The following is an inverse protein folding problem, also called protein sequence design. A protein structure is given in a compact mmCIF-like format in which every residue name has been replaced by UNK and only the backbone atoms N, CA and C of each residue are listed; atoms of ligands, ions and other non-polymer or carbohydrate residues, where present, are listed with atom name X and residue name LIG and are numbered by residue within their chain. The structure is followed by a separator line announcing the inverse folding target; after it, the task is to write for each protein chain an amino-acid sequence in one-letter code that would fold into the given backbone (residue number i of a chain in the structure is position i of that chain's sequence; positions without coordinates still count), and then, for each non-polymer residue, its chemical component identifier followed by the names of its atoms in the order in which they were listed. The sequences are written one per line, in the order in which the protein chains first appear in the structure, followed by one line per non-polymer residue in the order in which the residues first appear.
data_IF_609944739753
#
_entry.id   IF_609944739753
#
_cell.length_a   1.000
_cell.length_b   1.000
_cell.length_c   1.000
_cell.angle_alpha   90.00
_cell.angle_beta   90.00
_cell.angle_gamma   90.00
#
_symmetry.space_group_name_H-M   'P 1'
#
loop_
_entity.id
_entity.type
_entity.pdbx_description
1 polymer ?
#
# COMPACT_ATOMS: atom_id res chain seq x y z
N UNK A 1 -0.78 -31.22 55.61
CA UNK A 1 -1.80 -30.29 55.93
C UNK A 1 -0.79 -28.95 55.24
N UNK A 2 -0.78 -28.26 54.15
CA UNK A 2 0.41 -27.41 53.54
C UNK A 2 -1.10 -25.73 53.59
N UNK A 3 -1.62 -25.28 54.49
CA UNK A 3 -2.05 -23.85 54.42
C UNK A 3 -1.04 -23.15 53.56
N UNK A 4 -1.11 -22.80 52.25
CA UNK A 4 -0.46 -21.63 51.31
C UNK A 4 -0.56 -20.36 52.09
N UNK A 5 0.45 -19.76 52.48
CA UNK A 5 0.24 -18.19 53.12
C UNK A 5 0.40 -17.56 52.24
N UNK A 6 -0.30 -17.09 52.27
CA UNK A 6 -1.12 -15.87 50.78
C UNK A 6 -0.62 -14.65 51.42
N UNK A 7 0.01 -13.43 50.68
CA UNK A 7 0.59 -12.87 51.59
C UNK A 7 -0.56 -11.94 51.31
N UNK A 8 -0.48 -10.83 52.46
CA UNK A 8 -1.63 -9.65 53.04
C UNK A 8 -0.95 -8.64 51.63
N UNK A 9 -2.11 -8.22 51.40
CA UNK A 9 -1.76 -6.65 50.37
C UNK A 9 -1.42 -5.57 51.09
N UNK A 10 -0.25 -4.64 50.32
CA UNK A 10 0.71 -4.13 50.74
C UNK A 10 0.12 -2.83 50.72
N UNK A 11 -1.03 -2.51 50.77
CA UNK A 11 -1.73 -1.29 50.41
C UNK A 11 -2.01 -0.95 52.15
N UNK A 12 -1.57 0.56 52.22
CA UNK A 12 -1.77 1.11 54.07
C UNK A 12 -3.29 0.93 54.13
N UNK A 13 -3.58 0.31 55.46
CA UNK A 13 -4.93 -0.01 56.03
C UNK A 13 -5.40 -1.13 55.61
N UNK A 14 -5.29 -2.27 54.32
CA UNK A 14 -5.72 -2.98 53.74
C UNK A 14 -5.39 -4.37 54.21
N UNK A 15 -6.01 -4.83 55.33
CA UNK A 15 -5.49 -6.83 55.79
C UNK A 15 -6.10 -7.77 54.44
N UNK A 16 -6.67 -7.55 53.24
CA UNK A 16 -7.01 -8.41 52.31
C UNK A 16 -6.21 -9.09 51.78
N UNK A 17 -6.20 -10.82 51.95
CA UNK A 17 -5.42 -11.50 50.94
C UNK A 17 -5.20 -11.33 49.56
N UNK A 18 -3.61 -11.50 49.31
CA UNK A 18 -2.88 -11.65 47.67
C UNK A 18 -3.75 -12.66 47.41
N UNK A 19 -4.46 -12.76 45.71
CA UNK A 19 -4.91 -13.66 45.21
C UNK A 19 -3.96 -14.70 44.58
N UNK A 20 -2.59 -14.63 44.64
CA UNK A 20 -1.79 -15.30 43.67
C UNK A 20 0.00 -14.75 44.18
N UNK A 21 0.88 -16.19 44.71
CA UNK A 21 2.19 -16.12 44.80
C UNK A 21 2.45 -14.69 43.86
N UNK A 22 3.84 -13.78 44.39
CA UNK A 22 4.48 -12.98 43.50
C UNK A 22 3.89 -11.56 43.55
N UNK A 23 2.85 -11.63 43.98
CA UNK A 23 1.72 -10.21 43.97
C UNK A 23 1.49 -9.60 45.33
N UNK A 24 1.54 -8.29 45.25
CA UNK A 24 2.07 -7.30 46.44
C UNK A 24 0.47 -6.62 46.91
N UNK A 25 -1.05 -6.52 45.56
CA UNK A 25 -1.42 -5.88 45.98
C UNK A 25 -3.04 -6.74 46.47
N UNK A 26 -3.96 -7.39 46.74
CA UNK A 26 -5.26 -7.23 46.60
C UNK A 26 -5.73 -6.94 45.32
N UNK A 27 -6.91 -7.98 44.65
CA UNK A 27 -7.77 -7.42 43.49
C UNK A 27 -8.24 -6.59 43.49
N UNK A 28 -9.18 -5.56 44.11
CA UNK A 28 -9.22 -4.48 44.37
C UNK A 28 -8.20 -3.57 44.20
N UNK A 29 -7.14 -3.15 45.04
CA UNK A 29 -6.25 -2.31 44.88
C UNK A 29 -5.19 -2.13 43.55
N UNK A 30 -5.11 -3.62 43.25
CA UNK A 30 -4.61 -3.95 41.53
C UNK A 30 -5.37 -3.34 41.00
N UNK A 31 -6.99 -3.60 40.77
CA UNK A 31 -8.03 -3.03 39.59
C UNK A 31 -7.50 -1.27 39.87
N UNK A 32 -7.60 -0.83 41.20
CA UNK A 32 -7.69 0.82 40.82
C UNK A 32 -6.45 1.71 41.00
N UNK A 33 -5.33 0.51 40.72
CA UNK A 33 -4.31 1.23 40.32
C UNK A 33 -3.44 1.13 38.75
N UNK A 34 -4.78 0.26 38.34
CA UNK A 34 -4.69 0.32 36.85
C UNK A 34 -5.59 0.88 36.13
N UNK A 35 -6.76 2.09 37.03
CA UNK A 35 -7.75 3.25 36.32
C UNK A 35 -7.19 4.20 36.69
N UNK A 36 -5.86 4.27 36.44
CA UNK A 36 -4.94 5.67 36.13
C UNK A 36 -5.27 5.63 34.82
N UNK A 37 -6.36 6.54 34.51
CA UNK A 37 -7.19 7.23 32.86
C UNK A 37 -6.03 7.05 32.26
N UNK A 38 -6.61 6.03 31.09
CA UNK A 38 -6.23 5.89 29.96
C UNK A 38 -5.48 7.32 29.40
N UNK A 39 -4.16 7.84 28.94
CA UNK A 39 -4.18 9.22 28.87
C UNK A 39 -4.74 9.43 27.78
N UNK A 40 -6.19 10.23 27.51
CA UNK A 40 -6.47 10.30 26.46
C UNK A 40 -5.74 10.79 25.22
N UNK A 41 -5.76 9.93 24.23
CA UNK A 41 -5.12 10.15 23.17
C UNK A 41 -5.40 11.31 22.17
N UNK A 42 -4.99 12.57 22.79
CA UNK A 42 -4.77 13.63 22.30
C UNK A 42 -4.18 14.06 21.08
N UNK A 43 -4.42 13.54 19.83
CA UNK A 43 -4.40 13.85 18.18
C UNK A 43 -3.81 15.12 18.36
N UNK A 44 -2.21 15.62 18.59
CA UNK A 44 -1.99 17.14 18.08
C UNK A 44 -2.31 16.29 16.92
N UNK A 45 -3.15 17.37 16.00
CA UNK A 45 -3.24 17.75 15.14
C UNK A 45 -1.96 18.41 14.34
N UNK A 46 -1.15 17.82 13.03
CA UNK A 46 -0.10 18.72 12.60
C UNK A 46 -0.29 19.57 12.08
N UNK A 47 0.22 20.68 12.15
CA UNK A 47 0.00 22.15 12.19
C UNK A 47 -0.19 22.20 10.16
N UNK A 48 -1.35 22.78 10.23
CA UNK A 48 -1.53 22.61 8.56
C UNK A 48 -0.27 23.60 8.06
N UNK A 49 -0.18 23.56 6.64
CA UNK A 49 1.18 24.35 6.19
C UNK A 49 0.70 25.44 6.00
N UNK A 50 1.28 26.48 6.74
CA UNK A 50 0.89 27.89 6.31
C UNK A 50 1.10 28.44 5.36
N UNK A 51 0.12 28.14 4.08
CA UNK A 51 -0.06 28.95 2.99
C UNK A 51 -0.62 30.31 2.91
N UNK A 52 0.40 31.28 2.60
CA UNK A 52 0.23 32.65 2.34
C UNK A 52 -0.94 33.04 1.42
N UNK A 53 -1.60 34.63 2.15
CA UNK A 53 -3.17 34.00 1.32
C UNK A 53 -2.86 35.22 -0.04
N UNK A 54 -1.82 35.73 -0.40
CA UNK A 54 -1.12 36.58 -1.40
C UNK A 54 -1.75 36.20 -2.55
N UNK A 55 -2.74 37.18 -3.00
CA UNK A 55 -3.85 36.65 -3.94
C UNK A 55 -2.90 36.65 -5.39
N UNK A 56 -1.34 37.42 -5.68
CA UNK A 56 -0.77 37.45 -6.38
C UNK A 56 0.50 36.64 -6.89
N UNK A 57 0.56 35.53 -6.16
CA UNK A 57 1.59 34.35 -6.17
C UNK A 57 1.18 33.60 -7.24
N UNK A 58 2.04 32.60 -8.04
CA UNK A 58 2.17 31.91 -9.34
C UNK A 58 1.46 30.81 -8.11
N UNK A 59 0.95 30.22 -9.03
CA UNK A 59 0.29 28.79 -8.96
C UNK A 59 0.74 27.66 -9.22
N UNK A 60 0.63 26.82 -8.85
CA UNK A 60 1.65 25.67 -9.44
C UNK A 60 0.57 24.45 -9.86
N UNK A 61 1.11 23.65 -11.33
CA UNK A 61 0.59 22.23 -11.53
C UNK A 61 0.98 21.43 -11.44
N UNK A 62 0.62 20.46 -11.51
CA UNK A 62 1.47 19.42 -11.56
C UNK A 62 2.69 18.64 -12.07
N UNK A 63 2.74 19.79 -13.10
CA UNK A 63 4.56 19.31 -13.48
C UNK A 63 5.40 20.56 -13.16
N UNK A 64 5.12 21.93 -12.75
CA UNK A 64 6.16 22.95 -12.44
C UNK A 64 5.73 22.26 -10.58
N UNK A 65 5.12 21.76 -10.16
CA UNK A 65 5.36 20.86 -8.72
C UNK A 65 6.52 19.82 -9.08
N UNK A 66 6.56 19.00 -10.32
CA UNK A 66 6.94 17.71 -10.69
C UNK A 66 8.78 18.44 -10.90
N UNK A 67 8.92 19.32 -11.06
CA UNK A 67 9.95 20.16 -11.51
C UNK A 67 10.78 20.44 -10.58
N UNK A 68 10.26 20.59 -9.38
CA UNK A 68 10.97 21.12 -8.11
C UNK A 68 11.12 20.12 -7.12
N UNK A 69 10.96 19.02 -7.00
CA UNK A 69 10.87 17.20 -6.68
C UNK A 69 11.55 16.32 -7.53
N UNK A 70 11.94 16.42 -9.12
CA UNK A 70 12.50 15.85 -9.58
C UNK A 70 12.06 14.78 -10.21
N UNK A 71 10.27 15.08 -10.24
CA UNK A 71 9.37 14.04 -10.69
C UNK A 71 8.48 14.68 -11.84
N UNK A 72 7.85 13.60 -12.79
CA UNK A 72 7.07 13.99 -13.66
C UNK A 72 5.91 14.11 -13.15
N UNK A 73 5.11 14.86 -13.88
CA UNK A 73 3.36 15.03 -13.58
C UNK A 73 2.27 13.98 -13.29
N UNK A 74 3.03 12.94 -13.51
CA UNK A 74 2.15 11.71 -13.50
C UNK A 74 2.40 10.97 -11.59
N UNK A 75 3.91 11.08 -11.53
CA UNK A 75 4.24 10.49 -10.35
C UNK A 75 3.89 11.66 -9.72
N UNK A 76 3.75 13.29 -9.62
CA UNK A 76 3.49 14.33 -8.63
C UNK A 76 1.92 14.12 -8.39
N UNK A 77 1.06 13.70 -9.17
CA UNK A 77 -0.04 13.44 -9.02
C UNK A 77 -0.69 12.10 -8.41
N UNK A 78 0.15 10.94 -8.41
CA UNK A 78 0.16 10.00 -7.78
C UNK A 78 0.14 10.79 -6.59
N UNK A 79 1.35 10.80 -5.89
CA UNK A 79 1.36 11.44 -4.55
C UNK A 79 0.59 12.33 -4.25
N UNK A 80 -0.08 12.79 -4.76
CA UNK A 80 -0.68 13.95 -4.51
C UNK A 80 -2.38 13.53 -3.82
N UNK A 81 -2.65 11.98 -5.06
CA UNK A 81 -4.17 11.49 -5.01
C UNK A 81 -3.94 10.11 -3.51
N UNK A 82 -2.97 9.95 -2.87
CA UNK A 82 -2.48 8.88 -1.80
C UNK A 82 -2.53 9.67 -0.90
N UNK A 83 -1.85 11.14 -0.65
CA UNK A 83 -2.63 12.12 0.51
C UNK A 83 -3.80 12.30 0.53
N UNK A 84 -4.05 11.95 -0.69
CA UNK A 84 -5.93 12.49 -0.49
C UNK A 84 -6.58 14.08 -0.98
N UNK A 85 -5.36 14.59 -1.56
CA UNK A 85 -5.44 15.75 -1.49
C UNK A 85 -5.90 16.24 -3.36
N UNK A 86 -5.96 15.21 -3.85
CA UNK A 86 -7.03 15.71 -4.97
C UNK A 86 -7.66 14.16 -5.35
N UNK A 87 -8.92 14.13 -6.47
CA UNK A 87 -9.51 13.17 -7.06
C UNK A 87 -9.51 13.37 -8.27
N UNK A 88 -9.90 11.68 -8.54
CA UNK A 88 -10.17 11.66 -10.38
C UNK A 88 -12.06 12.72 -10.25
N UNK A 89 -11.47 12.98 -11.62
CA UNK A 89 -12.48 13.89 -12.59
C UNK A 89 -12.86 13.48 -13.90
N UNK A 90 -13.13 12.58 -14.34
CA UNK A 90 -13.52 12.30 -16.04
C UNK A 90 -12.21 11.48 -16.08
N UNK A 91 -11.47 12.50 -17.25
CA UNK A 91 -10.05 12.09 -17.24
C UNK A 91 -8.77 13.05 -16.67
N UNK A 92 -9.36 13.74 -15.81
CA UNK A 92 -8.65 14.46 -15.03
C UNK A 92 -8.52 14.41 -13.80
N UNK A 93 -8.35 15.28 -12.99
CA UNK A 93 -8.37 16.24 -11.62
C UNK A 93 -8.87 17.08 -10.77
N UNK A 94 -9.32 16.89 -9.50
CA UNK A 94 -9.75 17.88 -8.75
C UNK A 94 -9.22 17.55 -7.33
N UNK A 95 -9.61 18.56 -6.50
CA UNK A 95 -9.09 18.80 -5.45
C UNK A 95 -10.04 18.14 -5.05
N UNK A 96 -9.94 17.47 -3.47
CA UNK A 96 -10.60 17.25 -2.55
C UNK A 96 -10.46 17.97 -1.66
N UNK A 97 -11.98 17.91 -0.34
CA UNK A 97 -11.94 18.87 0.51
C UNK A 97 -10.80 19.11 1.44
N UNK A 98 -9.69 18.36 1.47
CA UNK A 98 -8.84 18.14 2.07
C UNK A 98 -7.83 19.29 1.07
N UNK A 99 -7.79 18.87 -0.37
CA UNK A 99 -7.03 20.03 -1.24
C UNK A 99 -7.70 21.26 -0.72
N UNK A 100 -8.59 21.53 -1.18
CA UNK A 100 -9.51 22.98 -0.86
C UNK A 100 -9.33 23.73 0.48
N UNK A 101 -8.89 23.19 1.55
CA UNK A 101 -8.27 23.56 2.70
C UNK A 101 -6.87 24.05 2.96
N UNK A 102 -6.01 23.23 1.81
CA UNK A 102 -4.95 23.77 1.24
C UNK A 102 -4.66 24.62 -0.10
N UNK A 103 -5.91 25.00 -0.31
CA UNK A 103 -6.28 26.12 -1.27
C UNK A 103 -6.04 25.51 -2.99
N UNK A 104 -5.90 24.41 -2.79
CA UNK A 104 -6.06 23.93 -4.08
C UNK A 104 -7.25 24.61 -5.13
N UNK A 105 -6.73 24.62 -6.00
CA UNK A 105 -7.86 25.28 -7.42
C UNK A 105 -8.05 24.29 -8.70
N UNK A 106 -9.21 23.77 -8.69
CA UNK A 106 -9.34 22.81 -10.16
C UNK A 106 -9.21 24.32 -11.23
N UNK A 107 -8.74 24.15 -12.37
CA UNK A 107 -8.69 24.41 -13.75
C UNK A 107 -8.72 23.56 -14.80
N UNK A 108 -9.38 24.15 -15.66
CA UNK A 108 -9.49 23.54 -17.10
C UNK A 108 -8.50 23.56 -18.08
N UNK A 109 -8.04 22.88 -18.46
CA UNK A 109 -6.72 23.12 -19.62
C UNK A 109 -7.56 23.65 -20.71
N UNK A 110 -7.17 24.56 -21.47
CA UNK A 110 -8.07 25.35 -22.45
C UNK A 110 -7.83 24.65 -23.81
N UNK A 111 -6.98 23.80 -24.55
CA UNK A 111 -7.25 23.13 -26.12
C UNK A 111 -8.33 21.78 -25.76
N UNK A 112 -8.65 21.00 -24.71
CA UNK A 112 -9.48 19.91 -24.39
C UNK A 112 -10.48 19.82 -23.16
N UNK A 113 -10.65 20.84 -22.16
CA UNK A 113 -11.49 21.05 -21.10
C UNK A 113 -10.81 19.88 -20.29
N UNK A 114 -9.68 19.39 -20.02
CA UNK A 114 -9.54 18.46 -18.84
C UNK A 114 -9.22 19.01 -17.58
N UNK A 115 -10.06 18.29 -16.29
CA UNK A 115 -9.83 19.35 -15.22
C UNK A 115 -8.06 19.17 -14.75
N UNK A 116 -7.43 19.68 -13.98
CA UNK A 116 -6.44 20.06 -13.25
C UNK A 116 -6.40 20.90 -11.82
N UNK A 117 -5.20 20.26 -10.94
CA UNK A 117 -5.28 21.30 -9.94
C UNK A 117 -3.71 21.71 -9.96
N UNK A 118 -4.35 23.05 -9.28
CA UNK A 118 -3.10 24.14 -8.88
C UNK A 118 -3.20 24.16 -7.81
N UNK A 119 -2.20 24.77 -7.35
CA UNK A 119 -1.34 25.27 -5.76
C UNK A 119 -0.93 26.23 -5.32
N UNK A 120 -0.84 26.79 -4.67
CA UNK A 120 0.40 28.01 -4.04
C UNK A 120 1.27 27.20 -3.92
N UNK A 121 2.17 27.99 -4.47
CA UNK A 121 3.65 27.85 -4.14
C UNK A 121 4.60 26.97 -2.75
N UNK A 122 3.79 27.71 -1.78
CA UNK A 122 4.16 26.86 -0.49
C UNK A 122 3.56 25.86 -0.16
N UNK A 123 2.74 25.29 -0.85
CA UNK A 123 2.51 23.22 -1.00
C UNK A 123 3.94 23.07 -0.80
N UNK A 124 5.04 22.92 -1.64
CA UNK A 124 6.31 22.98 -1.52
C UNK A 124 6.86 22.89 -0.11
N UNK A 125 6.52 23.66 0.69
CA UNK A 125 7.34 23.46 2.21
C UNK A 125 6.28 22.75 3.13
N UNK A 126 5.20 21.72 2.64
CA UNK A 126 4.55 20.82 3.04
C UNK A 126 5.47 19.71 4.09
N UNK A 127 5.53 19.64 4.98
CA UNK A 127 6.42 18.07 5.44
C UNK A 127 5.55 17.52 5.05
N UNK A 128 4.47 16.86 5.26
CA UNK A 128 3.52 15.78 4.41
C UNK A 128 3.92 15.86 3.45
N UNK A 129 3.96 16.52 1.99
CA UNK A 129 3.53 16.50 0.80
C UNK A 129 5.70 16.16 0.69
N UNK A 130 6.50 16.46 1.32
CA UNK A 130 7.74 16.42 1.22
C UNK A 130 8.49 14.77 1.82
N UNK A 131 7.83 14.49 2.98
CA UNK A 131 7.88 13.22 3.22
C UNK A 131 7.51 12.32 2.35
N UNK A 132 6.10 12.33 1.50
CA UNK A 132 5.53 11.74 0.36
C UNK A 132 6.32 11.45 -0.79
N UNK A 133 7.10 12.61 -0.99
CA UNK A 133 7.87 12.38 -2.24
C UNK A 133 9.02 11.89 -1.90
N UNK A 134 9.50 11.62 -0.86
CA UNK A 134 10.43 10.77 -0.34
C UNK A 134 10.24 9.71 -0.46
N UNK A 135 9.43 9.12 -0.06
CA UNK A 135 9.08 7.93 0.20
C UNK A 135 8.65 7.42 -0.77
N UNK A 136 8.10 8.03 -1.81
CA UNK A 136 7.94 7.78 -3.62
C UNK A 136 9.39 7.80 -4.35
N UNK A 137 10.15 8.20 -3.92
CA UNK A 137 11.15 8.70 -4.55
C UNK A 137 12.40 7.38 -4.12
N UNK A 138 12.11 7.06 -2.37
CA UNK A 138 12.86 5.87 -1.93
C UNK A 138 12.45 4.68 -2.97
N UNK A 139 11.35 4.67 -3.36
CA UNK A 139 10.98 3.11 -4.01
C UNK A 139 11.54 3.62 -5.55
N UNK A 140 11.67 4.75 -6.07
CA UNK A 140 12.15 4.59 -7.13
C UNK A 140 13.84 4.38 -7.49
N UNK A 141 14.78 5.39 -6.40
CA UNK A 141 16.41 5.34 -6.15
C UNK A 141 16.71 3.73 -6.07
N UNK A 142 16.04 2.96 -5.87
CA UNK A 142 16.60 1.57 -5.89
C UNK A 142 16.14 0.71 -7.17
N UNK A 143 16.01 1.89 -8.24
CA UNK A 143 16.18 1.15 -9.65
C UNK A 143 17.30 2.67 -10.77
N UNK A 144 18.38 2.58 -11.38
CA UNK A 144 19.14 1.26 -11.75
C UNK A 144 20.18 1.79 -11.54
N UNK A 145 21.18 1.33 -10.64
CA UNK A 145 22.48 0.79 -11.25
C UNK A 145 23.23 -0.55 -11.36
N UNK A 146 23.41 -0.59 -12.60
CA UNK A 146 23.24 -2.03 -13.37
C UNK A 146 25.08 -2.54 -12.59
N UNK A 147 24.94 -3.45 -11.32
CA UNK A 147 25.94 -3.38 -10.88
C UNK A 147 25.52 -4.29 -10.07
N UNK A 148 24.27 -5.20 -10.25
CA UNK A 148 25.10 -6.75 -9.76
C UNK A 148 24.17 -7.81 -10.52
N UNK A 149 24.91 -8.20 -11.17
CA UNK A 149 25.20 -9.64 -11.74
C UNK A 149 26.05 -10.22 -10.62
N UNK A 150 25.65 -11.45 -9.82
CA UNK A 150 25.92 -12.14 -9.01
C UNK A 150 25.11 -12.06 -7.60
N UNK A 151 23.96 -13.20 -7.51
CA UNK A 151 23.86 -14.71 -8.21
C UNK A 151 22.24 -14.82 -6.99
N UNK A 152 21.41 -15.12 -8.43
CA UNK A 152 20.25 -15.65 -8.46
C UNK A 152 20.32 -17.52 -8.49
N UNK A 153 20.27 -18.36 -8.00
CA UNK A 153 20.26 -19.61 -8.36
C UNK A 153 19.16 -20.23 -8.95
N UNK A 154 19.28 -20.65 -9.95
CA UNK A 154 18.11 -21.16 -10.74
C UNK A 154 17.33 -22.14 -9.96
N UNK A 155 16.08 -21.82 -9.48
CA UNK A 155 15.13 -23.10 -8.46
C UNK A 155 13.89 -22.51 -8.28
N UNK A 156 12.57 -21.83 -9.67
CA UNK A 156 11.56 -21.31 -8.98
C UNK A 156 10.91 -22.37 -8.90
N UNK A 157 10.81 -23.01 -7.91
CA UNK A 157 10.15 -24.12 -7.37
C UNK A 157 8.83 -23.51 -6.41
N UNK A 158 7.74 -24.75 -6.40
CA UNK A 158 6.40 -24.03 -6.13
C UNK A 158 6.72 -23.24 -4.72
N UNK A 159 5.87 -22.12 -4.44
CA UNK A 159 5.19 -21.41 -2.93
C UNK A 159 5.57 -22.23 -2.27
N UNK A 160 5.71 -23.74 -2.36
CA UNK A 160 6.41 -25.03 -1.13
C UNK A 160 7.33 -23.83 0.15
N UNK A 161 6.88 -24.22 1.71
CA UNK A 161 7.21 -24.16 2.54
C UNK A 161 8.73 -23.40 2.68
N UNK A 162 9.71 -23.14 1.91
CA UNK A 162 10.93 -22.67 1.83
C UNK A 162 11.24 -21.66 1.19
N UNK A 163 10.62 -21.33 -0.19
CA UNK A 163 10.28 -19.68 -1.01
C UNK A 163 10.04 -19.11 -0.66
N UNK A 164 9.16 -18.89 1.31
CA UNK A 164 9.28 -17.51 1.21
C UNK A 164 9.93 -17.17 1.99
N UNK A 165 10.84 -17.53 2.93
CA UNK A 165 11.93 -17.91 4.43
C UNK A 165 13.41 -17.43 3.12
N UNK A 166 13.32 -18.34 1.67
CA UNK A 166 14.93 -17.75 1.00
C UNK A 166 14.36 -16.48 -0.35
N UNK A 167 12.88 -16.02 -0.12
CA UNK A 167 13.14 -14.49 -0.13
C UNK A 167 12.20 -13.84 0.37
N UNK A 168 12.45 -12.96 1.30
CA UNK A 168 11.29 -12.38 2.02
C UNK A 168 11.05 -11.06 1.22
N UNK A 169 9.59 -10.73 1.39
CA UNK A 169 8.89 -9.64 0.97
C UNK A 169 9.81 -8.44 1.54
N UNK A 170 10.48 -8.00 0.96
CA UNK A 170 11.24 -6.49 1.12
C UNK A 170 10.66 -4.91 0.50
N UNK A 171 9.95 -5.46 -0.45
CA UNK A 171 9.12 -3.96 -1.09
C UNK A 171 8.35 -4.16 -0.52
N UNK A 172 7.67 -2.50 0.13
CA UNK A 172 6.43 -1.83 1.01
C UNK A 172 5.63 -1.46 -0.71
N UNK A 173 4.36 -1.95 -0.98
CA UNK A 173 3.49 -1.66 -1.76
C UNK A 173 2.85 0.07 -1.27
N UNK A 174 2.06 0.80 -1.89
CA UNK A 174 1.59 2.01 -1.87
C UNK A 174 0.47 1.46 -0.94
N UNK A 175 -0.44 0.54 -1.01
CA UNK A 175 -1.55 -0.11 0.67
C UNK A 175 -0.96 -0.41 1.44
N UNK A 176 0.30 -0.85 1.84
CA UNK A 176 1.03 -1.41 2.45
C UNK A 176 1.31 -3.05 2.82
N UNK A 177 0.75 -3.69 1.60
CA UNK A 177 1.61 -4.88 1.40
C UNK A 177 2.86 -4.82 1.05
N UNK A 178 3.42 -5.86 1.65
CA UNK A 178 4.78 -6.75 1.40
C UNK A 178 4.89 -7.37 0.10
N UNK A 179 5.76 -6.81 -0.74
CA UNK A 179 6.02 -7.77 -1.79
C UNK A 179 7.53 -7.72 -2.36
N UNK A 180 7.38 -9.11 -3.59
CA UNK A 180 9.07 -9.65 -3.35
C UNK A 180 9.34 -9.38 -4.26
N UNK A 181 8.77 -8.73 -5.47
CA UNK A 181 9.55 -7.69 -7.09
C UNK A 181 8.90 -6.44 -7.30
N UNK A 182 9.38 -5.72 -7.67
CA UNK A 182 8.89 -4.20 -8.41
C UNK A 182 7.49 -4.46 -9.31
N UNK A 183 7.64 -4.95 -10.06
CA UNK A 183 6.71 -5.66 -11.12
C UNK A 183 5.35 -5.98 -10.25
N UNK A 184 5.53 -6.59 -8.91
CA UNK A 184 4.13 -7.12 -8.04
C UNK A 184 4.14 -5.79 -7.19
N UNK A 185 5.13 -4.59 -7.00
CA UNK A 185 4.39 -3.45 -6.20
C UNK A 185 4.10 -2.41 -7.33
N UNK A 186 4.06 -2.43 -8.99
CA UNK A 186 3.28 -1.80 -9.74
C UNK A 186 2.15 -2.02 -9.81
N UNK A 187 1.53 -3.18 -9.83
CA UNK A 187 0.53 -3.92 -10.24
C UNK A 187 -0.39 -3.88 -8.51
N UNK A 188 -0.09 -3.98 -7.84
CA UNK A 188 -0.43 -3.70 -6.43
C UNK A 188 -0.51 -2.23 -6.36
N UNK A 189 0.17 -1.60 -6.46
CA UNK A 189 0.16 0.09 -6.44
C UNK A 189 -1.69 0.61 -7.64
N UNK A 190 -1.00 -0.10 -8.98
CA UNK A 190 -2.51 -0.03 -9.72
C UNK A 190 -3.65 -0.17 -9.22
N UNK A 191 -3.90 -1.49 -8.63
CA UNK A 191 -5.15 -1.85 -8.02
C UNK A 191 -5.31 -1.04 -6.89
N UNK A 192 -4.77 -0.24 -5.94
CA UNK A 192 -4.54 0.53 -5.37
C UNK A 192 -5.56 1.72 -6.00
N UNK A 193 -4.93 2.34 -6.30
CA UNK A 193 -5.11 3.51 -7.45
C UNK A 193 -6.56 3.39 -8.07
N UNK A 194 -7.18 2.14 -8.20
CA UNK A 194 -8.29 2.09 -9.17
C UNK A 194 -9.26 1.85 -8.64
N UNK A 195 -8.63 1.63 -6.55
CA UNK A 195 -10.07 0.97 -6.24
C UNK A 195 -10.35 -0.32 -5.93
N UNK A 196 -9.61 -1.02 -6.54
CA UNK A 196 -9.76 -2.73 -6.16
C UNK A 196 -9.59 -3.11 -5.47
N UNK A 197 -10.76 -3.60 -4.57
CA UNK A 197 -9.80 -4.49 -3.24
C UNK A 197 -9.06 -5.70 -3.97
N UNK A 198 -8.36 -6.19 -3.68
CA UNK A 198 -7.56 -7.05 -4.11
C UNK A 198 -6.44 -7.92 -2.76
N UNK A 199 -6.09 -9.28 -2.68
CA UNK A 199 -5.52 -9.92 -1.71
C UNK A 199 -4.12 -10.52 -2.08
N UNK A 200 -3.22 -9.67 -2.03
CA UNK A 200 -1.48 -10.57 -2.20
C UNK A 200 -1.30 -11.82 -1.56
N UNK A 201 -0.51 -12.91 -2.55
CA UNK A 201 -0.26 -14.08 -1.84
C UNK A 201 -1.55 -14.88 -1.27
N UNK A 202 -2.50 -15.07 -2.01
CA UNK A 202 -3.98 -15.89 -1.72
C UNK A 202 -4.21 -17.18 -2.19
N UNK A 203 -4.13 -18.43 -1.53
CA UNK A 203 -4.19 -18.78 -1.85
C UNK A 203 -5.42 -19.55 -2.41
N UNK A 204 -4.96 -20.38 -4.29
CA UNK A 204 -6.08 -20.87 -4.93
C UNK A 204 -7.02 -21.71 -4.39
N UNK A 205 -8.42 -21.26 -4.60
CA UNK A 205 -9.62 -22.60 -4.24
C UNK A 205 -9.47 -23.44 -5.01
N UNK A 206 -8.03 -24.28 -5.08
CA UNK A 206 -7.73 -25.58 -5.90
C UNK A 206 -7.44 -26.48 -4.48
N UNK A 207 -7.59 -27.82 -4.84
CA UNK A 207 -7.28 -29.15 -3.61
C UNK A 207 -5.89 -28.96 -3.22
N UNK A 208 -4.93 -28.44 -4.38
CA UNK A 208 -3.37 -28.41 -4.48
C UNK A 208 -2.88 -27.09 -4.16
N UNK A 209 -2.05 -27.37 -2.68
CA UNK A 209 -1.70 -26.14 -2.24
C UNK A 209 -0.40 -25.17 -3.09
N UNK A 210 -1.42 -24.31 -3.55
CA UNK A 210 -0.92 -23.47 -4.80
C UNK A 210 -1.37 -21.87 -4.42
N UNK A 211 -0.48 -20.76 -4.08
CA UNK A 211 -0.64 -19.47 -4.72
C UNK A 211 -1.00 -18.48 -5.71
N UNK A 212 -1.42 -17.14 -6.07
CA UNK A 212 -1.47 -16.31 -6.97
C UNK A 212 -0.92 -15.26 -6.66
N UNK A 213 -0.12 -14.96 -7.62
CA UNK A 213 0.25 -13.24 -6.49
C UNK A 213 -0.77 -12.50 -6.37
N UNK A 214 -2.16 -11.87 -6.97
CA UNK A 214 -2.90 -11.67 -6.53
C UNK A 214 -4.70 -12.27 -6.89
N UNK A 215 -5.27 -11.66 -5.72
CA UNK A 215 -6.77 -12.04 -6.08
C UNK A 215 -7.76 -11.25 -5.78
N UNK A 216 -8.95 -10.70 -6.75
CA UNK A 216 -9.40 -9.86 -6.64
C UNK A 216 -11.57 -10.36 -6.10
N UNK A 217 -11.41 -10.21 -5.31
CA UNK A 217 -12.83 -11.23 -4.29
C UNK A 217 -14.02 -10.50 -5.52
N UNK A 218 -14.17 -9.39 -5.66
CA UNK A 218 -14.94 -8.65 -5.93
C UNK A 218 -15.16 -9.14 -7.28
N UNK A 219 -14.46 -9.58 -8.58
CA UNK A 219 -14.18 -10.07 -9.64
C UNK A 219 -14.38 -11.60 -9.74
N UNK A 220 -13.94 -12.15 -8.69
CA UNK A 220 -13.21 -13.41 -8.67
C UNK A 220 -12.26 -14.01 -10.00
N UNK A 221 -11.60 -13.02 -9.95
CA UNK A 221 -10.27 -13.17 -10.85
C UNK A 221 -9.37 -13.24 -10.08
N UNK A 222 -7.97 -14.09 -10.25
CA UNK A 222 -6.68 -14.12 -10.27
C UNK A 222 -6.01 -13.25 -11.25
N UNK A 223 -4.99 -13.15 -10.89
CA UNK A 223 -3.34 -12.40 -11.69
C UNK A 223 -2.36 -13.29 -11.32
N UNK A 224 -1.26 -13.34 -12.20
CA UNK A 224 -0.36 -13.96 -12.32
C UNK A 224 0.81 -13.17 -13.03
N UNK A 225 1.74 -12.60 -12.20
CA UNK A 225 2.78 -12.32 -12.84
C UNK A 225 3.93 -12.98 -13.50
N UNK A 226 4.04 -13.41 -14.85
CA UNK A 226 5.16 -14.28 -15.26
C UNK A 226 6.81 -13.13 -15.58
N UNK A 227 7.35 -12.89 -14.65
CA UNK A 227 8.97 -12.14 -14.88
C UNK A 227 9.92 -12.70 -15.88
N UNK A 228 10.23 -14.05 -15.52
CA UNK A 228 11.13 -15.22 -15.63
C UNK A 228 11.37 -15.98 -17.10
N UNK A 229 9.95 -15.77 -18.09
CA UNK A 229 10.21 -16.71 -19.21
C UNK A 229 11.18 -17.44 -20.06
N UNK A 230 12.34 -17.07 -19.74
CA UNK A 230 13.62 -17.43 -20.30
C UNK A 230 14.06 -18.71 -19.49
N UNK A 231 13.62 -19.20 -18.84
CA UNK A 231 14.13 -20.89 -17.94
C UNK A 231 13.61 -21.85 -18.09
N UNK A 232 13.82 -22.80 -18.23
CA UNK A 232 13.08 -24.14 -19.18
C UNK A 232 12.11 -24.75 -18.17
N UNK A 233 12.92 -24.69 -16.62
CA UNK A 233 12.15 -25.36 -15.54
C UNK A 233 10.99 -24.31 -15.27
N UNK A 234 10.84 -23.25 -15.30
CA UNK A 234 10.13 -22.32 -14.91
C UNK A 234 8.88 -22.18 -15.81
N UNK A 235 9.21 -22.40 -16.85
CA UNK A 235 8.13 -22.44 -18.21
C UNK A 235 7.39 -24.19 -18.07
N UNK A 236 7.82 -24.99 -17.29
CA UNK A 236 6.90 -26.32 -17.19
C UNK A 236 6.37 -26.26 -15.89
N UNK A 237 6.50 -25.01 -15.08
CA UNK A 237 6.27 -24.99 -13.85
C UNK A 237 4.67 -23.94 -13.89
N UNK A 238 4.76 -23.00 -14.90
CA UNK A 238 3.84 -22.33 -15.36
C UNK A 238 2.83 -22.64 -16.06
N UNK A 239 3.16 -23.81 -16.82
CA UNK A 239 2.02 -24.72 -17.87
C UNK A 239 1.76 -25.18 -17.36
N UNK A 240 1.99 -25.87 -15.81
CA UNK A 240 1.39 -26.72 -14.76
C UNK A 240 0.51 -26.01 -14.26
N UNK A 241 0.67 -24.93 -13.49
CA UNK A 241 -0.04 -23.81 -12.97
C UNK A 241 -1.12 -22.86 -13.43
N UNK A 242 -1.52 -22.63 -15.08
CA UNK A 242 -1.88 -22.52 -15.82
C UNK A 242 -3.52 -23.83 -16.39
N UNK A 243 -2.42 -25.23 -16.32
CA UNK A 243 -3.59 -26.03 -16.70
C UNK A 243 -4.78 -26.51 -14.96
N UNK A 244 -3.69 -26.24 -13.91
CA UNK A 244 -4.45 -25.70 -12.73
C UNK A 244 -5.73 -25.31 -12.65
N UNK A 245 -5.43 -24.53 -12.94
CA UNK A 245 -5.98 -22.69 -13.57
C UNK A 245 -7.51 -23.44 -14.54
N UNK A 246 -7.13 -23.74 -15.66
CA UNK A 246 -8.21 -24.27 -16.58
C UNK A 246 -8.81 -25.40 -16.14
N UNK A 247 -8.25 -26.29 -15.27
CA UNK A 247 -9.43 -28.03 -15.09
C UNK A 247 -10.15 -27.48 -14.17
N UNK A 248 -10.04 -26.31 -13.07
CA UNK A 248 -10.35 -25.91 -12.42
C UNK A 248 -11.78 -24.66 -12.74
N UNK A 249 -11.42 -24.22 -13.95
CA UNK A 249 -12.37 -23.15 -14.72
C UNK A 249 -12.20 -21.99 -13.97
N UNK A 250 -11.25 -21.47 -13.27
CA UNK A 250 -10.65 -19.83 -12.40
C UNK A 250 -10.15 -19.44 -13.40
N UNK A 251 -11.14 -17.93 -13.45
CA UNK A 251 -10.71 -16.85 -14.04
C UNK A 251 -9.08 -16.34 -13.50
N UNK A 252 -8.65 -16.26 -14.73
CA UNK A 252 -7.25 -16.08 -14.95
C UNK A 252 -6.86 -14.83 -15.49
N UNK A 253 -6.03 -13.44 -14.91
CA UNK A 253 -5.50 -12.78 -15.65
C UNK A 253 -3.85 -12.86 -15.95
N UNK A 254 -3.09 -12.78 -17.14
CA UNK A 254 -1.77 -13.41 -17.15
C UNK A 254 -0.77 -12.13 -17.32
N UNK A 255 0.11 -11.52 -16.34
CA UNK A 255 0.60 -10.25 -16.46
C UNK A 255 2.32 -10.47 -17.06
N UNK A 256 2.72 -10.04 -18.20
CA UNK A 256 4.54 -10.79 -18.61
C UNK A 256 5.18 -9.24 -18.37
N UNK A 257 6.23 -9.31 -18.38
CA UNK A 257 7.38 -8.79 -18.50
C UNK A 257 7.00 -7.55 -18.88
N UNK A 258 6.69 -7.21 -20.31
CA UNK A 258 6.15 -6.30 -21.64
C UNK A 258 5.33 -5.43 -21.67
N UNK A 259 4.09 -6.40 -20.43
CA UNK A 259 2.79 -5.44 -20.12
C UNK A 259 3.21 -4.58 -18.82
N UNK A 260 4.45 -4.39 -18.24
CA UNK A 260 4.82 -3.81 -17.11
C UNK A 260 4.89 -1.96 -17.95
N UNK A 261 5.68 -2.38 -19.04
CA UNK A 261 5.54 -1.15 -19.79
C UNK A 261 3.90 -0.05 -20.21
N UNK A 262 2.98 -1.39 -20.02
CA UNK A 262 1.58 -0.49 -20.53
C UNK A 262 0.63 -1.15 -19.47
N UNK A 263 0.78 -1.22 -18.30
CA UNK A 263 0.05 -1.97 -17.37
C UNK A 263 -1.22 -1.42 -17.23
N UNK A 264 -1.49 0.21 -17.53
CA UNK A 264 -2.52 0.79 -16.88
C UNK A 264 -3.86 0.19 -18.35
N UNK A 265 -3.47 0.43 -19.38
CA UNK A 265 -4.31 -0.02 -20.53
C UNK A 265 -4.05 -1.68 -20.70
N UNK A 266 -3.28 -2.75 -20.24
CA UNK A 266 -3.23 -3.93 -20.02
C UNK A 266 -4.27 -4.60 -18.97
N UNK A 267 -4.16 -3.82 -18.07
CA UNK A 267 -5.09 -4.16 -16.76
C UNK A 267 -6.36 -3.92 -17.14
N UNK A 268 -7.08 -2.72 -17.35
CA UNK A 268 -8.10 -1.86 -17.70
C UNK A 268 -8.64 -3.26 -18.76
N UNK A 269 -7.95 -3.25 -20.19
CA UNK A 269 -8.39 -4.36 -21.01
C UNK A 269 -8.96 -5.63 -20.84
N UNK A 270 -8.13 -5.95 -19.93
CA UNK A 270 -8.52 -7.85 -19.35
C UNK A 270 -9.73 -7.74 -18.39
N UNK A 271 -9.21 -6.81 -17.13
CA UNK A 271 -10.35 -6.74 -16.13
C UNK A 271 -12.01 -6.12 -16.71
N UNK A 272 -11.86 -5.24 -17.83
CA UNK A 272 -13.51 -5.08 -18.44
C UNK A 272 -14.12 -6.73 -19.31
N UNK A 273 -13.42 -7.42 -19.38
CA UNK A 273 -13.62 -8.79 -19.63
C UNK A 273 -14.97 -9.81 -18.27
N UNK A 274 -13.91 -9.14 -17.57
CA UNK A 274 -14.64 -9.31 -15.99
C UNK A 274 -15.52 -8.73 -15.26
N UNK A 275 -15.96 -7.72 -15.74
CA UNK A 275 -17.00 -6.81 -15.30
C UNK A 275 -16.58 -5.42 -14.74
N UNK A 276 -15.37 -5.46 -14.21
CA UNK A 276 -14.50 -4.39 -13.76
C UNK A 276 -15.19 -3.56 -14.65
N UNK A 277 -15.54 -2.26 -13.67
CA UNK A 277 -16.35 -0.72 -14.23
C UNK A 277 -14.99 0.32 -13.76
N UNK A 278 -14.44 1.20 -14.48
CA UNK A 278 -13.67 2.32 -13.80
C UNK A 278 -14.07 3.26 -13.37
N UNK A 279 -14.40 3.21 -11.49
CA UNK A 279 -14.81 3.86 -10.68
C UNK A 279 -14.59 5.01 -10.72
N UNK A 280 -15.11 6.51 -11.60
CA UNK A 280 -14.47 7.49 -11.84
C UNK A 280 -14.78 8.48 -9.96
#
# INVERSE_FOLDING_TARGET
MTVTDLAICSAEGCSNPVQKQGHTLCYSHWKKSRQIEEPTATYVGTPQPIISNDANTPLFNSTSLGERFNLNAKQINRVLFDLGWIEREDKGWKPSALGEKLKAQKKLFSRNSIPFVVWHQDICKSRILQNAVSEFLSIEVESPSITQTSLMPEEAADKAEGFREKFPPTIRASDGHMVRSRAEAMIDAWLYENRIVHAYERLVRVEQKMYCDFYLPEYDVYIEFWGLESNPKYRVRKEKKLEIYRQNELRLVEIKDKHIDNLDDYLMSQLVKFGYKAKY
#
